data_IF_479206910357
#
_entry.id   IF_479206910357
#
_cell.length_a   1.000
_cell.length_b   1.000
_cell.length_c   1.000
_cell.angle_alpha   90.00
_cell.angle_beta   90.00
_cell.angle_gamma   90.00
#
_symmetry.space_group_name_H-M   'P 1'
#
loop_
_entity.id
_entity.type
_entity.pdbx_description
1 polymer ?
#
# COMPACT_ATOMS: atom_id res chain seq x y z
N UNK A 1 -3.14 1.69 28.94
CA UNK A 1 -3.66 1.42 27.95
C UNK A 1 -2.55 0.28 27.00
N UNK A 2 -2.41 -0.75 27.11
CA UNK A 2 -1.92 -1.73 26.39
C UNK A 2 -1.43 -1.40 25.23
N UNK A 3 -0.07 -1.88 24.80
CA UNK A 3 0.65 -1.01 23.03
C UNK A 3 -0.31 -1.77 22.42
N UNK A 4 -1.31 -3.10 22.16
CA UNK A 4 -1.86 -3.51 21.38
C UNK A 4 -3.33 -3.26 21.11
N UNK A 5 -4.38 -2.50 22.15
CA UNK A 5 -5.45 -1.92 21.63
C UNK A 5 -5.15 -0.37 21.02
N UNK A 6 -3.93 0.33 21.09
CA UNK A 6 -3.48 1.40 20.29
C UNK A 6 -3.37 0.74 18.87
N UNK A 7 -2.92 -0.44 18.48
CA UNK A 7 -2.07 -0.74 17.16
C UNK A 7 -3.58 -1.32 16.87
N UNK A 8 -4.28 -1.49 17.27
CA UNK A 8 -5.79 -2.23 16.59
C UNK A 8 -6.68 -0.97 16.24
N UNK A 9 -6.48 -0.36 17.15
CA UNK A 9 -7.36 1.39 16.65
C UNK A 9 -6.49 2.06 15.85
N UNK A 10 -5.36 2.07 15.39
CA UNK A 10 -4.76 2.74 14.42
C UNK A 10 -5.00 2.13 12.98
N UNK A 11 -4.50 0.47 12.98
CA UNK A 11 -5.10 -0.22 11.46
C UNK A 11 -6.33 -0.23 11.05
N UNK A 12 -7.97 -0.48 11.80
CA UNK A 12 -8.50 0.12 11.34
C UNK A 12 -9.22 0.82 10.91
N UNK A 13 -8.78 2.26 11.58
CA UNK A 13 -9.32 3.77 11.19
C UNK A 13 -8.92 4.00 10.02
N UNK A 14 -7.76 4.14 9.79
CA UNK A 14 -6.55 4.23 8.84
C UNK A 14 -7.03 3.61 7.28
N UNK A 15 -7.70 2.37 7.83
CA UNK A 15 -8.02 1.63 6.48
C UNK A 15 -9.53 2.03 6.13
N UNK A 16 -10.22 2.46 7.23
CA UNK A 16 -11.45 3.18 6.60
C UNK A 16 -11.09 4.02 5.93
N UNK A 17 -9.94 5.11 6.57
CA UNK A 17 -10.03 6.51 5.44
C UNK A 17 -9.28 6.23 4.20
N UNK A 18 -8.28 5.06 3.96
CA UNK A 18 -7.94 4.71 2.89
C UNK A 18 -9.30 4.07 1.83
N UNK A 19 -10.00 3.39 2.56
CA UNK A 19 -11.08 2.33 1.89
C UNK A 19 -12.06 3.70 1.13
N UNK A 20 -12.34 4.83 1.92
CA UNK A 20 -13.34 6.32 1.15
C UNK A 20 -12.76 7.25 0.51
N UNK A 21 -11.53 6.78 -0.18
CA UNK A 21 -10.66 8.45 -1.19
C UNK A 21 -12.04 7.89 -2.24
N UNK A 22 -11.74 9.04 -3.19
CA UNK A 22 -12.68 8.81 -4.44
C UNK A 22 -11.67 8.54 -5.20
N UNK A 23 -12.40 7.86 -6.54
CA UNK A 23 -11.80 7.12 -7.80
C UNK A 23 -11.19 8.63 -8.40
N UNK A 24 -9.78 8.57 -8.53
CA UNK A 24 -9.10 7.41 -8.90
C UNK A 24 -8.19 7.11 -7.85
N UNK A 25 -8.28 8.06 -6.89
CA UNK A 25 -7.50 7.40 -5.40
C UNK A 25 -7.39 6.61 -4.56
N UNK A 26 -8.59 5.68 -4.77
CA UNK A 26 -9.02 4.59 -4.05
C UNK A 26 -9.74 3.15 -4.19
N UNK A 27 -9.66 2.51 -3.58
CA UNK A 27 -8.91 2.19 -2.53
C UNK A 27 -7.48 1.86 -3.22
N UNK A 28 -6.05 2.33 -2.62
CA UNK A 28 -4.94 2.09 -3.34
C UNK A 28 -3.44 1.42 -2.59
N UNK A 29 -4.04 0.41 -2.17
CA UNK A 29 -3.29 -0.61 -1.24
C UNK A 29 -3.64 -1.77 -1.75
N UNK A 30 -3.32 -2.39 -3.12
CA UNK A 30 -3.70 -3.60 -3.69
C UNK A 30 -2.34 -4.52 -3.43
N UNK A 31 -2.64 -5.65 -4.22
CA UNK A 31 -1.69 -6.82 -4.72
C UNK A 31 -1.66 -7.21 -5.87
N UNK A 32 -0.09 -6.56 -6.60
CA UNK A 32 -0.41 -6.78 -8.24
C UNK A 32 0.00 -8.39 -8.77
N UNK A 33 -0.12 -8.72 -9.66
CA UNK A 33 0.06 -10.05 -10.22
C UNK A 33 1.21 -10.50 -9.75
N UNK A 34 2.45 -9.93 -9.46
CA UNK A 34 3.59 -10.37 -9.05
C UNK A 34 3.07 -10.64 -7.96
N UNK A 35 2.37 -10.75 -6.79
CA UNK A 35 2.09 -11.33 -5.20
C UNK A 35 2.53 -10.32 -4.67
N UNK A 36 3.03 -8.81 -4.94
CA UNK A 36 3.36 -8.02 -4.14
C UNK A 36 2.95 -7.04 -3.83
N UNK A 37 2.18 -6.66 -2.68
CA UNK A 37 1.55 -5.60 -1.85
C UNK A 37 1.99 -4.15 -2.47
N UNK A 38 1.18 -3.87 -3.08
CA UNK A 38 1.93 -2.44 -3.46
C UNK A 38 0.53 -1.17 -2.92
N UNK A 39 1.19 0.32 -3.04
CA UNK A 39 0.24 1.69 -1.93
C UNK A 39 0.70 2.59 -3.30
N UNK A 40 -0.79 2.73 -4.01
CA UNK A 40 -0.82 4.48 -5.11
C UNK A 40 -0.06 5.47 -3.86
N UNK A 41 0.72 5.93 -4.15
CA UNK A 41 1.28 6.98 -3.24
C UNK A 41 1.06 8.23 -4.11
N UNK A 42 0.60 8.23 -5.42
CA UNK A 42 0.37 9.64 -5.96
C UNK A 42 -0.43 9.00 -7.19
N UNK A 43 -0.52 10.77 -8.34
CA UNK A 43 -0.83 10.48 -9.35
C UNK A 43 0.25 11.05 -10.00
N UNK A 44 0.88 10.70 -11.89
CA UNK A 44 1.69 11.06 -11.95
C UNK A 44 1.35 11.40 -13.87
N UNK A 45 1.33 12.23 -14.45
CA UNK A 45 1.45 12.53 -15.48
C UNK A 45 2.25 11.57 -16.83
N UNK A 46 1.73 10.68 -17.83
CA UNK A 46 2.68 10.06 -18.22
C UNK A 46 2.46 10.10 -19.52
N UNK A 47 3.01 9.61 -20.60
CA UNK A 47 2.78 10.10 -22.06
C UNK A 47 1.63 9.45 -22.66
N UNK A 48 0.82 8.15 -22.33
CA UNK A 48 0.14 7.81 -22.19
C UNK A 48 -1.52 8.44 -21.34
N UNK A 49 -1.51 9.45 -20.61
CA UNK A 49 -2.09 10.17 -19.52
C UNK A 49 -1.92 10.40 -18.45
N UNK A 50 -2.56 10.33 -17.52
CA UNK A 50 -2.75 10.41 -16.24
C UNK A 50 -2.47 8.89 -15.46
N UNK A 51 -1.53 8.58 -14.96
CA UNK A 51 -1.27 7.22 -14.06
C UNK A 51 -1.03 8.13 -12.86
N UNK A 52 -0.95 5.79 -12.45
CA UNK A 52 -0.88 6.23 -10.73
C UNK A 52 0.77 5.84 -10.76
N UNK A 53 0.89 6.26 -9.13
CA UNK A 53 2.10 6.31 -8.68
C UNK A 53 2.24 5.21 -8.03
N UNK A 54 2.76 4.15 -8.03
CA UNK A 54 2.63 3.18 -7.45
C UNK A 54 4.48 2.79 -5.98
N UNK A 55 3.81 2.16 -4.84
CA UNK A 55 5.26 1.98 -4.08
C UNK A 55 4.82 0.69 -3.46
N UNK A 56 5.97 -0.03 -3.58
CA UNK A 56 6.16 -1.41 -2.85
C UNK A 56 5.63 -1.34 -1.42
N UNK A 57 4.79 -2.15 -0.46
CA UNK A 57 4.44 -2.22 1.11
C UNK A 57 5.31 -3.15 1.76
N UNK A 58 6.94 -2.31 2.34
CA UNK A 58 7.60 -3.22 3.16
C UNK A 58 7.39 -3.94 4.57
N UNK A 59 6.96 -2.76 4.88
CA UNK A 59 5.94 -3.14 6.54
C UNK A 59 4.81 -2.22 6.27
N UNK A 60 3.78 -2.98 7.10
CA UNK A 60 2.58 -2.21 7.17
C UNK A 60 2.60 -0.83 7.59
N UNK A 61 2.16 0.48 7.09
CA UNK A 61 2.14 1.61 6.64
C UNK A 61 1.01 2.01 8.08
N UNK A 62 0.22 1.45 8.93
CA UNK A 62 -0.47 1.44 10.04
C UNK A 62 0.28 1.09 11.33
N UNK A 63 0.91 0.01 11.41
CA UNK A 63 1.01 -1.09 12.38
C UNK A 63 2.99 -1.18 12.55
N UNK A 64 3.78 -0.67 11.47
CA UNK A 64 4.76 -1.15 11.19
C UNK A 64 5.09 -2.91 11.35
N UNK A 65 4.48 -3.50 11.26
CA UNK A 65 4.45 -5.13 10.63
C UNK A 65 5.21 -5.22 9.66
N UNK A 66 6.11 -5.64 9.53
CA UNK A 66 7.09 -6.48 8.34
C UNK A 66 6.56 -6.97 7.40
N UNK A 67 6.14 -6.61 6.09
CA UNK A 67 4.85 -7.43 5.23
C UNK A 67 5.58 -8.34 3.99
N UNK A 68 6.82 -7.86 3.86
CA UNK A 68 7.63 -7.95 2.84
C UNK A 68 8.56 -8.20 2.45
N UNK A 69 9.90 -8.49 1.70
CA UNK A 69 11.32 -8.02 1.89
C UNK A 69 11.17 -7.63 0.98
N UNK A 70 12.61 -6.66 0.35
CA UNK A 70 12.98 -6.09 -0.88
C UNK A 70 13.77 -6.90 -1.44
N UNK A 71 14.55 -8.33 -1.28
CA UNK A 71 14.97 -9.66 -1.38
C UNK A 71 14.20 -10.44 -2.44
N UNK A 72 12.97 -10.45 -2.04
CA UNK A 72 11.98 -11.47 -2.32
C UNK A 72 10.67 -10.62 -3.50
N UNK A 73 10.78 -8.97 -3.19
CA UNK A 73 10.01 -8.07 -4.43
C UNK A 73 11.24 -8.21 -5.58
N UNK A 74 12.61 -7.87 -5.45
CA UNK A 74 13.52 -7.95 -7.11
C UNK A 74 13.13 -9.44 -7.30
N UNK A 75 13.15 -10.21 -7.08
CA UNK A 75 12.44 -11.90 -7.55
C UNK A 75 11.34 -11.71 -8.37
N UNK A 76 10.68 -11.04 -8.04
CA UNK A 76 9.04 -10.81 -8.38
C UNK A 76 8.72 -9.34 -9.66
N UNK A 77 9.67 -8.80 -9.49
CA UNK A 77 9.00 -7.52 -10.52
C UNK A 77 10.62 -7.82 -11.83
N UNK A 78 11.06 -8.85 -11.70
CA UNK A 78 12.39 -9.12 -12.98
C UNK A 78 11.37 -10.30 -14.11
N UNK A 79 10.53 -10.29 -14.70
CA UNK A 79 9.93 -10.62 -15.84
C UNK A 79 8.34 -10.49 -16.37
#
# INVERSE_FOLDING_TARGET
MSDAQDEIFCCDTLKSVVAELPEPAAPTIYRADSGVMMMVVGLAQTEEGLGYLDHAIMHCPFCGTKLQDAEAIAEKVSH
#
